data_IF_877304830757
#
_entry.id   IF_877304830757
#
_cell.length_a   1.000
_cell.length_b   1.000
_cell.length_c   1.000
_cell.angle_alpha   90.00
_cell.angle_beta   90.00
_cell.angle_gamma   90.00
#
_symmetry.space_group_name_H-M   'P 1'
#
loop_
_entity.id
_entity.type
_entity.pdbx_description
1 polymer ?
#
# COMPACT_ATOMS: atom_id res chain seq x y z
N UNK A 1 -2.38 21.73 -16.29
CA UNK A 1 -2.29 20.80 -17.53
C UNK A 1 -1.21 19.55 -17.17
N UNK A 2 -2.02 18.19 -18.03
CA UNK A 2 -1.08 17.14 -17.68
C UNK A 2 0.50 17.55 -18.64
N UNK A 3 1.62 17.19 -18.37
CA UNK A 3 2.58 17.31 -18.94
C UNK A 3 2.95 16.31 -20.34
N UNK A 4 2.56 15.26 -19.98
CA UNK A 4 2.35 14.37 -21.17
C UNK A 4 3.96 12.83 -20.67
N UNK A 5 4.35 13.41 -20.01
CA UNK A 5 5.55 12.50 -19.44
C UNK A 5 4.82 11.40 -18.26
N UNK A 6 5.81 10.16 -18.75
CA UNK A 6 5.38 9.29 -17.59
C UNK A 6 5.47 9.39 -16.39
N UNK A 7 5.18 8.71 -15.59
CA UNK A 7 4.59 8.85 -14.06
C UNK A 7 6.03 8.28 -13.63
N UNK A 8 6.38 8.60 -12.16
CA UNK A 8 7.58 7.94 -12.01
C UNK A 8 7.89 8.16 -10.49
N UNK A 9 7.34 7.61 -9.28
CA UNK A 9 7.98 7.50 -7.86
C UNK A 9 9.27 6.72 -6.90
N UNK A 10 9.58 7.33 -6.50
CA UNK A 10 10.95 6.68 -5.72
C UNK A 10 10.88 5.56 -4.59
N UNK A 11 9.80 5.77 -3.98
CA UNK A 11 9.13 5.15 -3.32
C UNK A 11 7.44 4.42 -3.66
N UNK A 12 7.74 3.19 -3.41
CA UNK A 12 6.68 2.15 -3.62
C UNK A 12 6.18 1.43 -2.56
N UNK A 13 4.70 1.48 -2.30
CA UNK A 13 4.50 0.94 -1.02
C UNK A 13 2.88 -0.22 -1.64
N UNK A 14 3.11 -1.22 -1.30
CA UNK A 14 2.28 -2.34 -1.44
C UNK A 14 1.26 -2.85 -0.41
N UNK A 15 -0.01 -1.79 0.10
CA UNK A 15 -0.71 -2.52 0.62
C UNK A 15 -1.52 -3.53 0.29
N UNK A 16 -1.59 -4.78 1.37
CA UNK A 16 -2.20 -5.88 1.17
C UNK A 16 -3.72 -5.53 2.41
N UNK A 17 -4.81 -5.16 1.69
CA UNK A 17 -6.40 -5.15 2.52
C UNK A 17 -7.68 -6.35 1.40
N UNK A 18 -8.30 -6.39 2.91
CA UNK A 18 -9.35 -7.70 2.25
C UNK A 18 -10.04 -6.27 1.45
N UNK A 19 -10.54 -7.06 0.22
CA UNK A 19 -11.42 -6.72 -0.67
C UNK A 19 -12.85 -7.24 -0.66
N UNK A 20 -13.79 -6.97 -0.25
CA UNK A 20 -15.19 -7.47 0.05
C UNK A 20 -16.19 -7.19 -0.66
N UNK A 21 -17.19 -7.51 -2.26
CA UNK A 21 -18.08 -7.71 -2.71
C UNK A 21 -19.44 -7.51 -1.35
N UNK A 22 -19.57 -6.30 -1.74
CA UNK A 22 -21.12 -6.09 -0.82
C UNK A 22 -22.45 -6.27 -1.42
N UNK A 23 -22.27 -7.39 -2.14
CA UNK A 23 -23.84 -8.02 -2.98
C UNK A 23 -25.00 -7.28 -2.92
N UNK A 24 -24.35 -5.46 -3.26
CA UNK A 24 -25.28 -5.22 -4.31
C UNK A 24 -25.41 -5.38 -5.78
N UNK A 25 -26.47 -4.60 -6.19
CA UNK A 25 -26.62 -4.73 -7.43
C UNK A 25 -25.68 -4.56 -8.37
N UNK A 26 -25.31 -3.60 -8.05
CA UNK A 26 -24.06 -2.58 -8.68
C UNK A 26 -22.58 -3.30 -8.50
N UNK A 27 -22.70 -4.06 -7.50
CA UNK A 27 -21.47 -5.05 -7.37
C UNK A 27 -20.63 -4.46 -6.68
N UNK A 28 -20.94 -3.63 -5.88
CA UNK A 28 -19.87 -2.70 -5.17
C UNK A 28 -18.66 -3.58 -4.46
N UNK A 29 -16.97 -3.05 -4.41
CA UNK A 29 -15.95 -3.66 -3.59
C UNK A 29 -15.79 -2.65 -2.25
N UNK A 30 -15.47 -3.01 -1.06
CA UNK A 30 -15.76 -2.59 0.04
C UNK A 30 -13.91 -3.18 0.48
N UNK A 31 -13.26 -2.07 0.46
CA UNK A 31 -11.87 -2.17 1.04
C UNK A 31 -11.48 -1.68 2.32
N UNK A 32 -11.15 -2.72 3.22
CA UNK A 32 -11.10 -2.28 4.30
C UNK A 32 -9.71 -2.34 4.65
N UNK A 33 -9.33 -0.80 4.97
CA UNK A 33 -8.38 0.51 5.24
C UNK A 33 -8.24 0.57 6.57
N UNK A 34 -9.20 0.60 7.35
CA UNK A 34 -9.29 0.36 8.84
C UNK A 34 -8.52 -1.00 9.31
N UNK A 35 -7.53 -0.89 10.13
CA UNK A 35 -7.26 -2.27 10.71
C UNK A 35 -5.18 -2.40 10.37
N UNK A 36 -5.10 -3.82 10.44
CA UNK A 36 -3.77 -3.94 9.65
C UNK A 36 -3.61 -5.15 8.92
N UNK A 37 -2.55 -5.04 8.04
CA UNK A 37 -2.50 -6.21 7.07
C UNK A 37 -1.11 -6.18 6.52
N UNK A 38 -0.63 -7.27 5.64
CA UNK A 38 0.83 -7.13 5.21
C UNK A 38 1.15 -6.18 4.56
N UNK A 39 1.96 -5.59 4.13
CA UNK A 39 2.76 -4.41 3.01
C UNK A 39 4.29 -4.92 2.60
N UNK A 40 4.57 -4.51 1.09
CA UNK A 40 5.71 -4.96 0.60
C UNK A 40 5.91 -3.42 0.30
N UNK A 41 7.45 -3.29 0.03
CA UNK A 41 8.17 -1.61 -0.13
C UNK A 41 9.30 -2.03 -0.94
N UNK A 42 9.37 -0.78 -1.74
CA UNK A 42 10.49 -0.91 -2.87
C UNK A 42 11.27 0.61 -2.32
N UNK A 43 11.91 0.85 -1.68
CA UNK A 43 12.18 2.29 -1.10
C UNK A 43 13.89 2.33 -1.89
N UNK A 44 13.82 3.22 -2.64
CA UNK A 44 15.27 4.17 -2.68
C UNK A 44 16.22 2.93 -3.59
N UNK A 45 15.44 1.82 -4.62
CA UNK A 45 15.98 0.47 -5.50
C UNK A 45 15.99 -0.97 -3.70
N UNK A 46 15.41 -0.47 -2.86
CA UNK A 46 15.57 -1.78 -1.81
C UNK A 46 14.24 -2.32 -2.03
N UNK A 47 14.63 -3.59 -1.56
CA UNK A 47 12.88 -4.08 -1.15
C UNK A 47 12.95 -4.40 0.40
N UNK A 48 11.48 -4.05 0.92
CA UNK A 48 11.02 -4.61 2.52
C UNK A 48 9.93 -4.99 2.60
N UNK A 49 9.76 -6.03 3.68
CA UNK A 49 8.29 -6.62 3.92
C UNK A 49 8.20 -5.98 4.85
N UNK A 50 7.24 -6.35 5.42
CA UNK A 50 7.01 -5.74 6.79
C UNK A 50 4.89 -5.46 6.72
N UNK A 51 4.32 -4.50 7.57
CA UNK A 51 3.22 -4.68 7.78
C UNK A 51 2.39 -2.71 7.42
N UNK A 52 1.23 -2.82 7.26
CA UNK A 52 0.72 -1.47 8.12
C UNK A 52 -0.76 -1.46 8.60
N UNK A 53 -0.41 -0.27 9.51
CA UNK A 53 -1.72 -0.06 10.26
C UNK A 53 -2.61 1.24 10.45
N UNK A 54 -4.00 1.00 10.45
CA UNK A 54 -4.69 2.34 10.74
C UNK A 54 -5.82 1.96 11.65
N UNK A 55 -5.27 3.17 12.72
CA UNK A 55 -6.31 2.83 13.90
C UNK A 55 -7.75 3.33 13.27
N UNK A 56 -7.98 4.50 12.80
CA UNK A 56 -9.65 5.08 12.66
C UNK A 56 -9.68 5.57 11.21
N UNK A 57 -10.19 5.77 10.69
CA UNK A 57 -10.39 7.14 9.45
C UNK A 57 -9.83 7.96 9.57
N UNK A 58 -9.62 9.08 11.01
CA UNK A 58 -8.76 9.70 11.10
C UNK A 58 -7.37 10.00 10.85
N UNK A 59 -6.81 8.70 11.82
CA UNK A 59 -5.47 8.31 11.81
C UNK A 59 -5.07 8.31 10.49
N UNK A 60 -3.39 8.50 10.32
CA UNK A 60 -2.76 8.23 9.10
C UNK A 60 -2.45 6.85 9.46
N UNK A 61 -2.17 6.32 8.34
CA UNK A 61 -1.79 4.94 7.91
C UNK A 61 -0.30 4.91 8.24
N UNK A 62 -0.10 3.80 9.35
CA UNK A 62 1.38 3.24 9.97
C UNK A 62 1.82 2.37 8.63
N UNK A 63 2.95 2.62 8.44
CA UNK A 63 3.87 1.52 7.62
C UNK A 63 5.20 0.92 8.11
N UNK A 64 5.88 -0.21 8.94
CA UNK A 64 6.37 -0.49 9.40
C UNK A 64 7.20 -2.12 8.87
N UNK A 65 7.95 -1.58 8.87
CA UNK A 65 9.15 -3.16 8.67
C UNK A 65 8.79 -4.55 9.60
N UNK A 66 9.42 -5.31 9.33
CA UNK A 66 9.37 -6.91 10.09
C UNK A 66 9.69 -6.79 11.42
N UNK A 67 10.49 -6.07 11.75
CA UNK A 67 10.89 -5.71 13.35
C UNK A 67 9.76 -4.52 13.88
N UNK A 68 8.69 -4.26 13.26
CA UNK A 68 7.73 -3.35 13.55
C UNK A 68 8.52 -1.99 13.83
N UNK A 69 9.27 -1.91 13.16
CA UNK A 69 9.91 -0.36 13.13
C UNK A 69 8.90 0.82 12.05
N UNK A 70 8.86 1.84 12.30
CA UNK A 70 8.45 2.88 11.00
C UNK A 70 9.66 2.56 9.90
N UNK A 71 9.08 1.96 8.83
CA UNK A 71 9.96 3.12 7.30
C UNK A 71 10.11 4.22 7.37
N UNK A 72 11.37 4.05 6.50
CA UNK A 72 12.01 5.23 5.74
C UNK A 72 12.19 5.46 4.61
N UNK A 73 11.33 5.69 4.20
CA UNK A 73 11.28 5.82 2.61
C UNK A 73 12.45 7.42 2.07
N UNK A 74 12.65 7.26 1.07
CA UNK A 74 13.73 8.02 0.93
C UNK A 74 13.12 9.46 0.00
N UNK A 75 14.30 10.37 -0.07
CA UNK A 75 13.47 11.83 -0.38
C UNK A 75 12.88 11.38 -1.91
N UNK A 76 11.49 11.55 -2.07
CA UNK A 76 10.90 11.76 -3.44
C UNK A 76 9.78 11.10 -3.59
N UNK A 77 9.00 11.02 -4.54
CA UNK A 77 7.66 10.64 -4.46
C UNK A 77 7.12 9.27 -4.41
N UNK A 78 6.29 9.18 -3.25
CA UNK A 78 5.61 8.20 -2.95
C UNK A 78 4.37 7.43 -3.45
N UNK A 79 4.19 6.18 -4.04
CA UNK A 79 3.08 5.56 -4.48
C UNK A 79 2.73 4.64 -4.00
N UNK A 80 1.42 4.38 -3.50
CA UNK A 80 0.38 3.48 -2.30
C UNK A 80 -0.47 2.57 -3.52
N UNK A 81 0.17 1.55 -3.63
CA UNK A 81 -0.87 0.40 -4.37
C UNK A 81 -1.47 -0.39 -3.05
N UNK A 82 -2.97 -0.28 -3.10
CA UNK A 82 -3.78 -1.41 -2.76
C UNK A 82 -3.81 -2.34 -3.35
N UNK A 83 -3.81 -3.74 -2.86
CA UNK A 83 -3.64 -4.98 -3.27
C UNK A 83 -4.81 -5.94 -2.51
N UNK A 84 -5.32 -7.09 -3.17
CA UNK A 84 -5.64 -8.08 -2.21
C UNK A 84 -5.28 -8.68 -1.46
N UNK A 85 -5.16 -9.38 -0.11
CA UNK A 85 -3.93 -10.39 0.21
C UNK A 85 -3.37 -11.14 -0.53
N UNK A 86 -4.48 -12.09 -1.21
CA UNK A 86 -3.67 -13.15 -2.37
C UNK A 86 -3.15 -12.47 -3.70
N UNK A 87 -2.68 -11.10 -3.83
CA UNK A 87 -2.04 -11.10 -5.20
C UNK A 87 0.06 -11.07 -5.04
N UNK A 88 0.34 -11.76 -6.44
CA UNK A 88 1.50 -11.60 -6.15
C UNK A 88 2.09 -10.56 -6.85
N UNK A 89 3.54 -10.38 -6.33
CA UNK A 89 3.96 -9.09 -7.24
C UNK A 89 4.99 -10.02 -7.62
N UNK A 90 5.36 -9.64 -8.96
CA UNK A 90 6.10 -10.19 -9.79
C UNK A 90 7.59 -9.23 -9.49
N UNK A 91 9.05 -9.59 -8.84
CA UNK A 91 10.18 -9.09 -8.66
C UNK A 91 11.03 -9.47 -9.70
N UNK A 92 10.92 -8.59 -10.58
CA UNK A 92 12.17 -8.72 -11.89
C UNK A 92 13.15 -7.92 -12.14
#
# INVERSE_FOLDING_TARGET
KATGEQLAARNLIFQFARHRNLGTKLLHIDVELIGEGKAEYFLGGKYLTGTWRKKDLNSPTEYLDEEGNPIKPVKGKTWVQVLRPNKEIEKR
#
